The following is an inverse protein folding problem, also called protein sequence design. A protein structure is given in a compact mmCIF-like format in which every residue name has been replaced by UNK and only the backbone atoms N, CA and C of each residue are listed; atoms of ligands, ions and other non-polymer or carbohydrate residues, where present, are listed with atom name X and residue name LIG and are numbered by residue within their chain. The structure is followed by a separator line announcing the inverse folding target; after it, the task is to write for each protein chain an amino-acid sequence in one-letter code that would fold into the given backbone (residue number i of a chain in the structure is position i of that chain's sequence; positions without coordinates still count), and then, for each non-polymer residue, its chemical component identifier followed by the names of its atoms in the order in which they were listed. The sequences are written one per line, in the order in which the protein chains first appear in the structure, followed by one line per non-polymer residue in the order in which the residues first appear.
data_IF_880711965896
#
_entry.id   IF_880711965896
#
_cell.length_a   1.000
_cell.length_b   1.000
_cell.length_c   1.000
_cell.angle_alpha   90.00
_cell.angle_beta   90.00
_cell.angle_gamma   90.00
#
_symmetry.space_group_name_H-M   'P 1'
#
loop_
_entity.id
_entity.type
_entity.pdbx_description
1 polymer ?
#
# COMPACT_ATOMS: atom_id res chain seq x y z
N UNK A 1 60.57 -14.23 46.39
CA UNK A 1 60.87 -15.27 45.81
C UNK A 1 59.20 -15.97 45.84
N UNK A 2 58.39 -16.08 44.59
CA UNK A 2 57.22 -17.39 44.41
C UNK A 2 56.29 -16.82 44.97
N UNK A 3 54.72 -16.66 44.08
CA UNK A 3 54.48 -16.62 43.00
C UNK A 3 53.82 -18.35 43.12
N UNK A 4 52.25 -17.49 42.31
CA UNK A 4 51.28 -18.87 42.61
C UNK A 4 50.18 -18.17 41.38
N UNK A 5 50.59 -18.01 40.00
CA UNK A 5 48.89 -18.29 39.15
C UNK A 5 48.04 -17.98 39.17
N UNK A 6 47.01 -17.25 38.13
CA UNK A 6 46.92 -18.06 36.46
C UNK A 6 46.43 -17.14 35.95
N UNK A 7 46.77 -17.03 34.36
CA UNK A 7 45.74 -16.86 33.41
C UNK A 7 44.84 -17.63 32.66
N UNK A 8 43.04 -17.28 32.21
CA UNK A 8 43.00 -17.76 31.10
C UNK A 8 42.02 -17.67 30.99
N UNK A 9 41.01 -16.82 30.15
CA UNK A 9 41.07 -16.50 28.09
C UNK A 9 40.22 -15.38 27.75
N UNK A 10 40.92 -15.52 26.73
CA UNK A 10 40.29 -14.20 26.05
C UNK A 10 38.70 -15.11 25.27
N UNK A 11 37.74 -14.32 25.29
CA UNK A 11 36.43 -14.38 24.20
C UNK A 11 36.23 -13.08 24.12
N UNK A 12 36.15 -13.32 22.61
CA UNK A 12 35.83 -12.41 21.27
C UNK A 12 34.76 -11.34 21.68
N UNK A 13 35.36 -10.40 20.90
CA UNK A 13 34.71 -9.42 20.33
C UNK A 13 33.72 -9.58 18.77
N UNK A 14 32.52 -10.01 18.98
CA UNK A 14 32.20 -10.50 17.59
C UNK A 14 31.85 -8.51 16.90
N UNK A 15 32.09 -8.26 15.77
CA UNK A 15 31.48 -7.03 14.71
C UNK A 15 30.56 -6.68 14.79
N UNK A 16 29.83 -5.52 15.43
CA UNK A 16 28.78 -4.92 15.06
C UNK A 16 28.36 -4.71 13.85
N UNK A 17 28.03 -5.58 12.86
CA UNK A 17 27.67 -5.34 11.36
C UNK A 17 26.33 -4.09 11.20
N UNK A 18 27.27 -3.49 11.09
CA UNK A 18 26.19 -1.98 10.46
C UNK A 18 25.74 -2.81 9.09
N UNK A 19 24.83 -3.49 8.75
CA UNK A 19 24.25 -4.05 7.78
C UNK A 19 23.23 -2.96 7.21
N UNK A 20 24.00 -2.02 6.23
CA UNK A 20 23.14 -0.77 5.48
C UNK A 20 22.69 -1.81 4.58
N UNK A 21 21.72 -1.40 4.54
CA UNK A 21 20.14 -2.21 3.53
C UNK A 21 20.60 -1.03 2.33
N UNK A 22 21.57 -1.75 1.25
CA UNK A 22 21.64 -0.81 -0.07
C UNK A 22 20.14 -1.71 -0.59
N UNK A 23 19.57 -0.98 -1.21
CA UNK A 23 18.48 -2.11 -2.00
C UNK A 23 18.80 -2.59 -3.50
N UNK A 24 18.83 -3.89 -3.19
CA UNK A 24 19.21 -5.15 -4.17
C UNK A 24 17.94 -4.54 -5.66
N UNK A 25 18.81 -3.81 -6.29
CA UNK A 25 18.76 -3.61 -7.77
C UNK A 25 18.81 -5.16 -8.43
N UNK A 26 17.67 -5.67 -9.39
CA UNK A 26 17.02 -6.59 -10.07
C UNK A 26 15.84 -6.35 -10.54
N UNK A 27 16.23 -6.03 -11.69
CA UNK A 27 15.60 -6.77 -13.11
C UNK A 27 13.53 -5.85 -13.37
N UNK A 28 13.49 -5.03 -13.82
CA UNK A 28 12.64 -4.66 -15.24
C UNK A 28 11.56 -5.61 -15.40
N UNK A 29 10.66 -6.45 -14.06
CA UNK A 29 9.43 -6.45 -14.48
C UNK A 29 8.38 -5.94 -14.07
N UNK A 30 8.68 -4.39 -13.63
CA UNK A 30 7.68 -3.49 -13.35
C UNK A 30 6.91 -2.99 -14.58
N UNK A 31 8.14 -2.37 -15.95
CA UNK A 31 8.16 -2.23 -16.94
C UNK A 31 6.40 -2.99 -17.62
N UNK A 32 5.91 -4.07 -17.19
CA UNK A 32 5.24 -4.72 -18.85
C UNK A 32 3.74 -4.23 -17.57
N UNK A 33 3.73 -3.66 -16.49
CA UNK A 33 2.60 -3.61 -15.75
C UNK A 33 1.88 -2.09 -16.38
N UNK A 34 2.40 -1.00 -16.42
CA UNK A 34 2.12 0.16 -16.57
C UNK A 34 1.29 0.06 -17.93
N UNK A 35 0.90 -0.38 -18.77
CA UNK A 35 0.20 -0.14 -19.91
C UNK A 35 -1.39 -0.49 -19.65
N UNK A 36 -1.78 0.31 -19.12
CA UNK A 36 -2.99 0.80 -18.70
C UNK A 36 -3.03 2.36 -19.39
N UNK A 37 -4.23 1.53 -21.00
CA UNK A 37 -4.61 2.86 -21.97
C UNK A 37 -5.29 3.46 -21.44
N UNK A 38 -5.17 5.02 -20.74
CA UNK A 38 -6.08 6.09 -20.85
C UNK A 38 -6.19 7.13 -22.06
N UNK A 39 -7.36 7.56 -22.08
CA UNK A 39 -7.82 8.54 -22.96
C UNK A 39 -6.62 9.63 -23.34
N UNK A 40 -6.43 9.39 -24.33
CA UNK A 40 -4.92 10.43 -25.12
C UNK A 40 -6.11 11.98 -24.84
N UNK A 41 -5.51 12.85 -23.99
CA UNK A 41 -5.44 14.67 -24.30
C UNK A 41 -4.02 15.18 -24.34
N UNK A 42 -5.08 16.23 -25.57
CA UNK A 42 -3.72 16.80 -26.39
C UNK A 42 -2.68 17.91 -25.31
N UNK A 43 -1.14 17.73 -25.91
CA UNK A 43 -0.11 18.16 -25.50
C UNK A 43 0.01 20.08 -25.56
N UNK A 44 -0.26 20.73 -24.88
CA UNK A 44 0.53 21.82 -24.90
C UNK A 44 1.41 22.60 -23.50
N UNK A 45 2.70 22.22 -24.08
CA UNK A 45 3.76 22.72 -23.24
C UNK A 45 4.92 22.01 -22.44
N UNK A 46 6.06 22.19 -22.80
CA UNK A 46 7.31 21.37 -22.49
C UNK A 46 7.86 20.92 -21.61
N UNK A 47 6.72 20.26 -20.58
CA UNK A 47 7.23 19.84 -19.17
C UNK A 47 7.24 18.61 -18.88
N UNK A 48 8.24 17.77 -18.97
CA UNK A 48 8.37 16.34 -18.48
C UNK A 48 6.91 16.18 -17.60
N UNK A 49 6.46 14.76 -18.36
CA UNK A 49 4.80 14.57 -17.67
C UNK A 49 4.99 12.97 -16.78
N UNK A 50 5.37 12.48 -15.98
CA UNK A 50 4.96 11.37 -14.92
C UNK A 50 3.54 10.81 -14.77
N UNK A 51 3.40 9.36 -14.67
CA UNK A 51 2.73 9.02 -14.41
C UNK A 51 2.00 8.81 -12.92
N UNK A 52 1.36 9.57 -12.57
CA UNK A 52 0.47 9.84 -11.50
C UNK A 52 -0.24 8.24 -10.49
N UNK A 53 -0.98 8.25 -10.19
CA UNK A 53 -1.80 7.13 -9.25
C UNK A 53 -3.28 7.13 -10.18
N UNK A 54 -3.66 8.44 -10.99
CA UNK A 54 -5.20 8.47 -11.62
C UNK A 54 -4.72 9.92 -12.37
N UNK A 55 -3.96 10.71 -12.56
CA UNK A 55 -3.50 11.63 -13.70
C UNK A 55 -2.29 11.50 -13.83
N UNK A 56 -1.87 12.54 -15.02
CA UNK A 56 -0.21 12.83 -15.22
C UNK A 56 0.65 14.19 -14.24
N UNK A 57 1.37 13.69 -14.01
CA UNK A 57 1.96 14.75 -13.00
C UNK A 57 3.23 15.40 -14.02
N UNK A 58 3.22 16.76 -13.60
CA UNK A 58 4.65 17.58 -13.55
C UNK A 58 5.89 17.58 -12.98
N UNK A 59 6.70 17.67 -14.11
CA UNK A 59 8.11 17.88 -12.65
C UNK A 59 7.78 19.11 -11.74
N UNK A 60 7.49 19.89 -11.93
CA UNK A 60 6.77 20.89 -10.73
C UNK A 60 6.13 20.66 -9.63
N UNK A 61 5.11 19.58 -10.43
CA UNK A 61 4.39 19.06 -9.04
C UNK A 61 4.87 18.47 -8.51
N UNK A 62 6.36 17.71 -8.84
CA UNK A 62 7.07 16.59 -8.12
C UNK A 62 8.00 17.13 -7.01
N UNK A 63 8.68 18.78 -7.87
CA UNK A 63 9.73 19.34 -7.19
C UNK A 63 9.35 20.11 -5.87
N UNK A 64 8.31 20.54 -5.69
CA UNK A 64 7.28 20.91 -4.51
C UNK A 64 7.44 19.87 -3.15
N UNK A 65 7.59 18.28 -3.49
CA UNK A 65 6.99 17.38 -2.47
C UNK A 65 8.75 16.68 -2.07
N UNK A 66 9.44 16.78 -3.00
CA UNK A 66 10.96 16.50 -2.32
C UNK A 66 11.63 17.18 -2.92
N UNK A 67 13.29 17.50 -1.74
CA UNK A 67 13.77 17.82 -1.95
C UNK A 67 14.51 18.15 -3.37
N UNK A 68 15.35 19.10 -4.12
CA UNK A 68 15.22 19.36 -5.51
C UNK A 68 16.49 18.91 -6.26
N UNK A 69 17.30 18.29 -5.34
CA UNK A 69 19.44 18.88 -5.59
C UNK A 69 19.40 17.28 -6.47
N UNK A 70 19.00 16.13 -6.50
CA UNK A 70 19.00 15.34 -7.53
C UNK A 70 18.41 15.55 -8.70
N UNK A 71 17.79 16.60 -9.35
CA UNK A 71 16.75 16.75 -10.28
C UNK A 71 17.46 18.35 -11.39
N UNK A 72 18.26 18.45 -10.98
CA UNK A 72 18.95 19.64 -11.78
C UNK A 72 20.42 19.23 -11.92
N UNK A 73 20.50 18.16 -12.39
CA UNK A 73 21.24 17.89 -13.66
C UNK A 73 21.26 17.51 -14.43
N UNK A 74 22.26 18.71 -15.36
CA UNK A 74 22.85 18.74 -16.90
C UNK A 74 22.68 17.31 -17.73
N UNK A 75 21.65 16.73 -18.24
CA UNK A 75 21.80 15.63 -19.13
C UNK A 75 20.14 14.82 -18.47
N UNK A 76 19.21 15.03 -18.26
CA UNK A 76 18.32 13.91 -17.56
C UNK A 76 17.41 14.16 -19.23
N UNK A 77 17.43 12.77 -19.48
CA UNK A 77 16.58 12.27 -20.90
C UNK A 77 15.37 11.83 -20.25
N UNK A 78 13.95 12.38 -21.02
CA UNK A 78 12.68 11.50 -20.88
C UNK A 78 12.59 10.27 -21.14
N UNK A 79 12.41 9.42 -20.30
CA UNK A 79 12.36 7.56 -20.65
C UNK A 79 13.14 7.02 -19.43
N UNK A 80 14.33 7.56 -18.79
CA UNK A 80 14.96 6.79 -17.37
C UNK A 80 14.13 7.41 -16.42
N UNK A 81 12.95 6.99 -15.95
CA UNK A 81 12.33 6.77 -14.92
C UNK A 81 12.93 5.64 -14.01
N UNK A 82 14.60 6.13 -13.22
CA UNK A 82 15.06 5.61 -12.29
C UNK A 82 13.95 4.84 -11.12
N UNK A 83 14.47 3.48 -10.67
CA UNK A 83 13.62 2.77 -10.33
C UNK A 83 12.68 3.92 -8.66
N UNK A 84 13.77 4.76 -8.08
CA UNK A 84 13.24 5.21 -6.93
C UNK A 84 12.29 6.24 -7.11
N UNK A 85 12.12 6.52 -8.33
CA UNK A 85 10.70 7.71 -8.70
C UNK A 85 9.49 6.64 -9.17
N UNK A 86 9.35 5.78 -10.03
CA UNK A 86 8.49 5.32 -9.20
C UNK A 86 7.79 4.72 -8.11
N UNK A 87 8.32 4.38 -7.16
CA UNK A 87 7.81 3.94 -5.49
C UNK A 87 7.43 6.16 -4.86
N UNK A 88 8.41 6.86 -5.53
CA UNK A 88 7.74 7.99 -4.95
C UNK A 88 6.09 8.76 -5.56
N UNK A 89 6.08 7.81 -6.83
CA UNK A 89 4.93 8.52 -7.82
C UNK A 89 3.67 8.00 -7.42
N UNK A 90 3.75 6.60 -7.33
CA UNK A 90 2.90 5.88 -7.43
C UNK A 90 2.88 4.65 -5.89
N UNK A 91 3.73 4.70 -5.20
CA UNK A 91 4.29 3.52 -3.94
C UNK A 91 4.67 2.33 -3.95
N UNK A 92 5.20 1.60 -2.63
CA UNK A 92 5.25 0.71 -2.95
C UNK A 92 4.49 -0.09 -2.67
N UNK A 93 4.71 -1.59 -3.65
CA UNK A 93 3.56 -2.38 -3.55
C UNK A 93 2.75 -2.77 -2.40
N UNK A 94 1.46 -2.63 -2.33
CA UNK A 94 0.63 -3.56 -1.04
C UNK A 94 0.56 -4.47 -0.71
N UNK A 95 -0.23 -5.28 -0.09
CA UNK A 95 -0.66 -6.82 0.47
C UNK A 95 -1.85 -6.67 -0.91
N UNK A 96 -1.28 -7.59 -1.83
CA UNK A 96 -2.00 -8.19 -3.38
C UNK A 96 -3.06 -8.80 -3.62
N UNK A 97 -2.80 -10.11 -2.54
CA UNK A 97 -3.01 -11.21 -2.13
C UNK A 97 -2.36 -12.63 -1.48
N UNK A 98 -2.93 -13.61 -1.43
CA UNK A 98 -2.42 -14.69 -0.83
C UNK A 98 -1.76 -15.65 -1.24
N UNK A 99 -0.40 -15.97 -1.19
CA UNK A 99 -0.03 -17.09 -1.01
C UNK A 99 0.02 -18.30 -0.26
N UNK A 100 -0.90 -19.45 -1.02
CA UNK A 100 -1.25 -20.51 -0.37
C UNK A 100 -0.58 -21.65 -0.39
N UNK A 101 0.28 -21.52 0.63
CA UNK A 101 1.33 -22.69 0.51
C UNK A 101 0.59 -24.33 1.12
N UNK A 102 1.16 -24.84 -0.12
CA UNK A 102 1.12 -26.84 -0.67
C UNK A 102 2.32 -27.10 -0.85
N UNK A 103 1.31 -28.65 -1.66
CA UNK A 103 2.48 -29.68 -2.06
C UNK A 103 2.38 -28.74 -3.78
N UNK A 104 1.49 -28.04 -4.30
CA UNK A 104 1.71 -26.62 -5.39
C UNK A 104 1.16 -25.67 -4.91
N UNK A 105 2.05 -24.54 -4.47
CA UNK A 105 1.44 -23.34 -3.73
C UNK A 105 0.95 -22.40 -5.07
N UNK A 106 -0.28 -21.78 -4.34
CA UNK A 106 -1.68 -20.96 -5.26
C UNK A 106 -1.67 -19.41 -5.00
N UNK A 107 -1.53 -18.95 -5.82
CA UNK A 107 -1.40 -17.14 -5.80
C UNK A 107 -3.24 -17.45 -6.21
N UNK A 108 -3.44 -16.39 -4.97
CA UNK A 108 -4.89 -16.17 -4.77
C UNK A 108 -5.37 -14.46 -5.03
N UNK A 109 -6.19 -13.48 -5.17
CA UNK A 109 -6.72 -12.60 -4.91
C UNK A 109 -7.28 -12.35 -3.35
N UNK A 110 -7.28 -11.45 -2.54
CA UNK A 110 -7.86 -11.14 -1.31
C UNK A 110 -9.56 -11.77 -1.57
N UNK A 111 -9.98 -11.90 -2.91
CA UNK A 111 -11.32 -11.86 -3.07
C UNK A 111 -12.04 -12.98 -3.50
N UNK A 112 -11.08 -13.82 -3.70
CA UNK A 112 -10.93 -15.59 -4.32
C UNK A 112 -10.86 -16.23 -2.83
N UNK A 113 -9.88 -15.16 -1.78
CA UNK A 113 -9.44 -16.17 -0.50
C UNK A 113 -10.82 -16.23 0.49
N UNK A 114 -11.84 -14.86 0.50
CA UNK A 114 -13.09 -14.69 1.04
C UNK A 114 -14.02 -15.49 0.47
N UNK A 115 -14.20 -16.06 -0.57
CA UNK A 115 -15.13 -16.93 -1.22
C UNK A 115 -14.50 -18.35 -0.89
N UNK A 116 -13.14 -18.66 -0.66
CA UNK A 116 -13.07 -19.72 -0.29
C UNK A 116 -12.52 -20.17 0.81
N UNK A 117 -12.78 -19.18 2.17
CA UNK A 117 -13.17 -18.95 3.20
C UNK A 117 -11.63 -19.63 4.20
N UNK A 118 -10.18 -19.19 3.17
CA UNK A 118 -9.09 -18.80 3.74
C UNK A 118 -8.43 -17.50 4.73
N UNK A 119 -9.61 -15.95 4.45
CA UNK A 119 -9.62 -15.15 5.05
C UNK A 119 -11.05 -14.50 5.19
N UNK A 120 -11.15 -13.96 6.80
CA UNK A 120 -12.43 -13.64 6.84
C UNK A 120 -12.95 -12.34 6.49
N UNK A 121 -14.42 -12.78 5.84
CA UNK A 121 -14.78 -11.35 5.24
C UNK A 121 -14.53 -10.20 5.73
N UNK A 122 -14.56 -9.83 7.06
CA UNK A 122 -14.01 -8.52 7.78
C UNK A 122 -12.71 -8.23 7.34
N UNK A 123 -12.12 -9.13 7.05
CA UNK A 123 -10.13 -9.11 6.76
C UNK A 123 -9.92 -8.72 5.78
N UNK A 124 -11.05 -9.57 4.37
CA UNK A 124 -10.59 -9.47 3.21
C UNK A 124 -11.47 -8.08 2.68
N UNK A 125 -12.34 -7.78 3.20
CA UNK A 125 -13.04 -6.45 3.11
C UNK A 125 -11.96 -5.10 3.41
N UNK A 126 -10.93 -5.39 4.54
CA UNK A 126 -9.79 -4.34 5.07
C UNK A 126 -9.19 -4.21 3.85
N UNK A 127 -8.19 -5.46 3.88
CA UNK A 127 -7.47 -5.53 2.55
C UNK A 127 -7.72 -5.19 1.55
N UNK A 128 -8.96 -5.11 0.57
CA UNK A 128 -9.21 -4.47 -0.62
C UNK A 128 -9.43 -3.06 -0.48
N UNK A 129 -9.98 -2.80 0.61
CA UNK A 129 -10.21 -1.49 1.18
C UNK A 129 -8.35 -0.48 1.12
N UNK A 130 -8.13 -0.75 1.35
CA UNK A 130 -6.29 -0.71 2.20
C UNK A 130 -5.43 -0.66 0.49
N UNK A 131 -6.17 -1.62 -1.02
CA UNK A 131 -5.71 -1.56 -2.07
C UNK A 131 -6.03 -0.34 -2.44
N UNK A 132 -7.59 -0.44 -2.45
CA UNK A 132 -8.55 0.86 -3.34
C UNK A 132 -8.26 2.10 -2.76
N UNK A 133 -7.77 2.34 -1.84
CA UNK A 133 -6.70 3.49 -1.00
C UNK A 133 -5.45 3.93 -1.18
N UNK A 134 -4.72 2.98 -1.84
CA UNK A 134 -3.57 3.10 -1.94
C UNK A 134 -3.29 2.82 -3.56
N UNK A 135 -4.59 2.94 -4.55
CA UNK A 135 -4.22 3.45 -5.65
C UNK A 135 -5.33 2.57 -7.01
N UNK A 136 -4.99 0.92 -6.26
CA UNK A 136 -5.64 0.06 -7.29
C UNK A 136 -5.92 -1.24 -6.74
N UNK A 137 -6.73 -1.75 -7.06
CA UNK A 137 -7.41 -3.35 -6.56
C UNK A 137 -6.00 -4.31 -8.00
N UNK A 138 -5.41 -5.17 -7.00
CA UNK A 138 -4.34 -5.96 -7.57
C UNK A 138 -4.59 -6.95 -8.11
N UNK A 139 -4.76 -7.70 -9.64
CA UNK A 139 -4.49 -9.09 -9.87
C UNK A 139 -3.17 -9.94 -10.35
N UNK A 140 -3.45 -10.60 -8.93
CA UNK A 140 -2.27 -11.99 -8.89
C UNK A 140 -2.08 -12.53 -9.49
N UNK A 141 -2.98 -13.33 -10.99
CA UNK A 141 -2.49 -13.71 -12.06
C UNK A 141 -1.86 -12.87 -12.68
N UNK A 142 -2.30 -11.66 -13.54
CA UNK A 142 -1.64 -10.75 -14.71
C UNK A 142 -0.71 -9.71 -14.24
N UNK A 143 -0.99 -9.68 -13.05
CA UNK A 143 -0.06 -8.42 -12.19
C UNK A 143 -0.51 -7.29 -12.48
N UNK A 144 -1.79 -7.02 -13.35
CA UNK A 144 -2.84 -5.63 -13.52
C UNK A 144 -2.52 -5.03 -11.98
N UNK A 145 -3.03 -3.49 -12.14
CA UNK A 145 -3.48 -2.51 -11.66
C UNK A 145 -5.33 -2.04 -11.93
N UNK A 146 -6.04 -2.56 -10.75
CA UNK A 146 -6.96 -1.85 -11.81
C UNK A 146 -7.90 -1.00 -10.88
N UNK A 147 -8.49 0.25 -11.36
CA UNK A 147 -9.56 1.16 -10.81
C UNK A 147 -10.56 0.09 -10.26
N UNK A 148 -11.35 0.74 -9.40
CA UNK A 148 -12.23 0.09 -8.37
C UNK A 148 -13.68 -0.88 -9.38
N UNK A 149 -14.00 0.35 -10.42
CA UNK A 149 -14.69 0.10 -11.80
C UNK A 149 -14.44 -0.84 -12.28
N UNK A 150 -13.23 -0.85 -12.70
CA UNK A 150 -12.42 -2.28 -13.82
C UNK A 150 -12.35 -3.77 -13.16
N UNK A 151 -12.11 -3.52 -12.09
CA UNK A 151 -12.25 -4.97 -11.13
C UNK A 151 -13.18 -5.49 -10.84
N UNK A 152 -14.47 -4.21 -11.26
CA UNK A 152 -15.67 -5.14 -10.77
C UNK A 152 -16.22 -5.49 -11.96
N UNK A 153 -15.89 -4.94 -13.30
CA UNK A 153 -16.54 -4.84 -14.79
C UNK A 153 -15.49 -6.72 -15.14
N UNK A 154 -14.70 -6.76 -14.76
CA UNK A 154 -13.40 -7.92 -15.26
C UNK A 154 -13.78 -9.30 -14.06
N UNK A 155 -14.38 -9.10 -12.92
CA UNK A 155 -15.24 -10.26 -11.97
C UNK A 155 -13.93 -9.96 -10.95
N UNK A 156 -12.99 -9.23 -10.67
CA UNK A 156 -12.10 -9.33 -9.91
C UNK A 156 -12.39 -9.16 -8.67
N UNK A 157 -13.13 -8.53 -8.15
CA UNK A 157 -14.10 -8.40 -7.30
C UNK A 157 -15.62 -8.15 -7.54
N UNK A 158 -16.46 -8.66 -6.52
CA UNK A 158 -17.63 -8.80 -6.62
C UNK A 158 -18.16 -7.82 -6.34
N UNK A 159 -19.68 -7.23 -7.16
CA UNK A 159 -20.47 -6.32 -7.43
C UNK A 159 -20.93 -5.93 -6.27
N UNK A 160 -21.39 -6.62 -5.17
CA UNK A 160 -21.60 -6.31 -3.49
C UNK A 160 -20.60 -5.41 -2.93
N UNK A 161 -19.13 -5.53 -3.07
CA UNK A 161 -18.39 -4.78 -2.58
C UNK A 161 -17.94 -3.18 -3.16
N UNK A 162 -18.51 -2.96 -4.57
CA UNK A 162 -18.57 -1.81 -5.35
C UNK A 162 -18.36 -0.25 -4.81
N UNK A 163 -19.77 -0.37 -3.93
CA UNK A 163 -19.90 1.01 -3.46
C UNK A 163 -18.65 1.05 -2.02
N UNK A 164 -18.61 -0.26 -1.13
CA UNK A 164 -17.41 0.64 0.24
C UNK A 164 -16.19 0.52 -0.69
N UNK A 165 -15.69 -0.20 -1.67
CA UNK A 165 -14.81 0.29 -2.31
C UNK A 165 -14.10 1.32 -3.06
N UNK A 166 -15.19 1.88 -3.73
CA UNK A 166 -15.41 3.37 -4.52
C UNK A 166 -15.05 3.97 -3.03
N UNK A 167 -15.80 4.11 -1.90
CA UNK A 167 -15.41 5.18 -0.82
C UNK A 167 -14.51 5.04 -0.07
N UNK A 168 -13.41 3.88 -0.06
CA UNK A 168 -12.13 3.95 0.20
C UNK A 168 -11.25 4.22 -1.27
N UNK A 169 -11.72 4.29 -2.16
CA UNK A 169 -10.46 4.51 -3.19
C UNK A 169 -10.69 5.82 -3.96
N UNK A 170 -11.32 7.22 -2.73
CA UNK A 170 -11.92 8.72 -2.44
C UNK A 170 -10.70 9.07 -1.76
N UNK A 171 -10.32 8.19 -0.70
CA UNK A 171 -8.89 8.60 -0.63
C UNK A 171 -7.61 8.65 -0.90
N UNK A 172 -7.92 8.42 -2.41
CA UNK A 172 -7.05 8.42 -3.69
C UNK A 172 -7.12 9.55 -4.37
N UNK A 173 -8.61 9.94 -5.26
CA UNK A 173 -9.61 10.69 -5.62
C UNK A 173 -9.83 11.68 -5.06
N UNK A 174 -9.91 11.57 -3.85
CA UNK A 174 -10.37 13.21 -3.32
C UNK A 174 -11.91 13.06 -2.76
N UNK A 175 -12.57 13.15 -1.73
CA UNK A 175 -14.24 13.47 -1.55
C UNK A 175 -14.44 14.58 -1.67
N UNK A 176 -16.39 14.40 -2.33
CA UNK A 176 -16.63 15.55 -2.53
C UNK A 176 -17.31 16.17 -1.36
N UNK A 177 -16.68 17.29 -1.18
CA UNK A 177 -17.63 18.38 0.14
C UNK A 177 -19.42 18.38 -0.19
N UNK A 178 -20.34 17.99 0.60
CA UNK A 178 -21.48 17.79 0.08
C UNK A 178 -22.26 19.54 0.73
N UNK A 179 -21.25 20.40 1.13
CA UNK A 179 -22.02 21.82 1.34
C UNK A 179 -21.52 22.45 0.38
N UNK A 180 -20.33 22.82 -0.42
CA UNK A 180 -20.13 23.20 -1.31
C UNK A 180 -19.31 22.63 -2.72
N UNK A 181 -19.96 21.35 -2.78
CA UNK A 181 -19.46 20.71 -3.94
C UNK A 181 -17.88 20.62 -4.16
N UNK A 182 -16.94 21.13 -3.20
CA UNK A 182 -15.53 21.32 -3.45
C UNK A 182 -14.37 19.57 -3.31
N UNK A 183 -13.62 19.77 -4.09
CA UNK A 183 -13.01 18.56 -4.12
C UNK A 183 -12.30 18.75 -2.49
N UNK A 184 -11.89 17.55 -1.48
CA UNK A 184 -11.64 18.02 -0.23
C UNK A 184 -10.59 16.33 0.24
N UNK A 185 -9.65 16.47 0.85
CA UNK A 185 -8.49 15.68 1.18
C UNK A 185 -9.17 14.70 2.27
N UNK A 186 -8.87 13.22 2.01
CA UNK A 186 -9.15 12.39 3.46
C UNK A 186 -9.19 13.13 5.05
N UNK A 187 -8.06 13.82 5.35
CA UNK A 187 -8.51 14.65 6.52
C UNK A 187 -9.58 15.40 6.83
N UNK A 188 -9.56 16.28 5.79
CA UNK A 188 -11.02 17.41 5.71
C UNK A 188 -12.49 16.65 5.76
N UNK A 189 -12.08 15.14 5.36
CA UNK A 189 -13.49 14.60 4.94
C UNK A 189 -13.78 13.71 6.38
N UNK A 190 -12.67 13.80 7.44
CA UNK A 190 -12.83 13.16 8.80
C UNK A 190 -13.21 14.04 9.35
N UNK A 191 -12.43 15.12 9.18
CA UNK A 191 -12.97 16.23 9.69
C UNK A 191 -14.33 17.43 10.16
N UNK A 192 -15.23 16.56 8.73
CA UNK A 192 -15.87 17.34 8.23
C UNK A 192 -17.48 15.46 8.21
N UNK A 193 -16.46 14.90 9.33
CA UNK A 193 -17.72 13.46 9.62
C UNK A 193 -18.37 12.88 8.76
N UNK A 194 -17.86 12.59 6.78
CA UNK A 194 -17.84 12.43 6.29
C UNK A 194 -17.46 10.65 5.95
N UNK A 195 -16.44 10.31 7.17
CA UNK A 195 -15.95 9.22 7.26
C UNK A 195 -15.90 8.87 9.22
N UNK A 196 -15.23 7.83 9.33
CA UNK A 196 -15.37 7.27 10.99
C UNK A 196 -14.04 7.87 10.92
N UNK A 197 -13.95 7.83 12.05
CA UNK A 197 -12.16 8.55 12.14
C UNK A 197 -11.86 7.10 12.10
N UNK A 198 -11.94 6.03 13.13
CA UNK A 198 -10.78 4.76 13.12
C UNK A 198 -11.07 4.04 11.37
N UNK A 199 -12.47 4.44 10.61
CA UNK A 199 -11.83 4.02 9.17
C UNK A 199 -10.79 5.09 8.29
N UNK A 200 -10.88 6.59 8.30
CA UNK A 200 -9.68 6.89 7.73
C UNK A 200 -8.30 6.70 8.28
N UNK A 201 -8.37 6.70 9.51
CA UNK A 201 -6.85 6.42 10.36
C UNK A 201 -6.35 4.47 9.49
N UNK A 202 -6.98 4.12 9.31
CA UNK A 202 -6.42 2.69 8.72
C UNK A 202 -6.20 2.98 7.57
N UNK A 203 -6.93 3.71 6.70
CA UNK A 203 -6.95 4.09 5.01
C UNK A 203 -5.22 4.96 5.19
N UNK A 204 -4.91 5.92 6.08
CA UNK A 204 -3.66 6.41 5.85
C UNK A 204 -2.88 5.69 6.50
N UNK A 205 -3.11 4.79 7.51
CA UNK A 205 -1.73 3.97 7.40
C UNK A 205 -1.52 2.98 6.03
N UNK A 206 -2.46 2.50 5.63
CA UNK A 206 -2.01 1.95 4.46
C UNK A 206 -1.04 2.66 3.58
N UNK A 207 -1.78 4.34 3.20
CA UNK A 207 -0.52 4.91 2.39
C UNK A 207 0.72 5.14 2.74
N UNK A 208 0.54 5.49 4.30
CA UNK A 208 1.95 5.53 4.85
C UNK A 208 2.62 4.32 4.50
N UNK A 209 2.58 3.43 4.51
CA UNK A 209 3.20 1.98 4.91
C UNK A 209 3.29 1.42 3.18
N UNK A 210 2.83 2.61 2.27
CA UNK A 210 2.75 2.17 0.98
C UNK A 210 3.77 3.42 -0.26
N UNK A 211 4.47 3.72 0.80
CA UNK A 211 5.65 5.69 0.32
C UNK A 211 4.63 7.03 0.94
N UNK A 212 4.07 6.92 1.27
CA UNK A 212 3.65 7.99 1.70
C UNK A 212 1.94 8.30 1.91
N UNK A 213 1.71 9.99 2.37
CA UNK A 213 0.28 10.17 2.23
C UNK A 213 0.00 10.79 1.03
N UNK A 214 -1.46 10.32 -0.04
CA UNK A 214 -1.53 10.79 -1.27
C UNK A 214 -2.56 11.96 -0.87
N UNK A 215 -1.80 12.91 -2.08
CA UNK A 215 -2.50 13.95 -2.46
C UNK A 215 -3.50 13.98 -3.37
N UNK A 216 -5.10 14.12 -3.26
CA UNK A 216 -5.85 14.07 -4.59
C UNK A 216 -5.86 15.19 -5.77
N UNK A 217 -5.54 16.36 -5.34
CA UNK A 217 -5.84 16.91 -6.38
C UNK A 217 -3.80 16.99 -7.38
N UNK A 218 -2.89 16.51 -6.94
CA UNK A 218 -1.61 16.40 -7.58
C UNK A 218 -1.44 14.79 -7.57
N UNK A 219 -2.26 13.82 -7.54
CA UNK A 219 -2.31 12.72 -8.08
C UNK A 219 -0.88 11.79 -7.30
N UNK A 220 0.17 12.19 -6.58
CA UNK A 220 0.97 11.83 -6.32
C UNK A 220 1.25 11.34 -4.70
N UNK A 221 2.14 10.96 -3.99
CA UNK A 221 3.01 10.72 -2.67
C UNK A 221 3.24 11.77 -1.93
N UNK A 222 3.20 12.29 -0.64
CA UNK A 222 4.04 13.08 -0.16
C UNK A 222 5.02 12.09 1.23
N UNK A 223 5.57 12.27 1.60
CA UNK A 223 6.63 12.14 2.72
C UNK A 223 5.63 13.17 3.87
N UNK A 224 5.67 11.73 5.19
CA UNK A 224 4.48 12.30 5.84
C UNK A 224 4.65 13.52 6.74
N UNK A 225 6.38 13.89 7.03
CA UNK A 225 6.70 15.44 7.53
C UNK A 225 6.09 17.04 6.47
N UNK A 226 6.40 16.03 4.96
CA UNK A 226 6.11 17.29 4.00
C UNK A 226 4.10 17.36 3.98
N UNK A 227 3.41 16.47 4.21
CA UNK A 227 2.11 16.14 4.38
C UNK A 227 1.58 17.21 5.33
N UNK A 228 2.76 17.06 6.50
CA UNK A 228 2.00 18.03 7.89
C UNK A 228 2.26 18.79 7.44
N UNK A 229 3.41 19.44 6.65
CA UNK A 229 3.55 21.07 6.33
C UNK A 229 2.53 21.64 5.08
N UNK A 230 1.99 21.01 4.19
CA UNK A 230 0.93 20.53 3.49
C UNK A 230 -0.87 20.73 4.19
N UNK A 231 -0.77 20.51 5.54
CA UNK A 231 -1.92 20.42 5.42
C UNK A 231 -2.63 19.41 5.56
N UNK A 232 -2.16 18.70 5.04
CA UNK A 232 -2.66 17.21 4.73
C UNK A 232 -2.78 16.11 6.09
N UNK A 233 -2.05 15.98 6.85
CA UNK A 233 -2.08 15.52 8.42
C UNK A 233 -1.81 16.89 9.52
N UNK A 234 -2.92 16.75 10.35
CA UNK A 234 -3.14 17.57 11.54
C UNK A 234 -2.15 17.42 12.57
N UNK A 235 -1.76 17.65 13.41
CA UNK A 235 -0.27 17.58 14.38
C UNK A 235 -0.77 15.96 15.24
N UNK A 236 -1.89 15.55 15.16
CA UNK A 236 -2.41 14.12 15.64
C UNK A 236 -2.15 13.40 15.42
N UNK A 237 -2.73 13.52 13.91
CA UNK A 237 -2.00 12.75 13.09
C UNK A 237 -0.77 12.05 12.70
N UNK A 238 -0.04 13.30 12.78
CA UNK A 238 1.37 13.54 12.07
C UNK A 238 1.98 12.15 13.44
N UNK A 239 2.13 12.79 15.01
CA UNK A 239 2.22 12.17 15.36
C UNK A 239 1.64 10.47 15.66
N UNK A 240 0.55 10.21 15.68
CA UNK A 240 0.18 8.82 15.09
C UNK A 240 0.37 8.04 14.23
N UNK A 241 0.55 8.84 13.22
CA UNK A 241 1.31 7.46 11.20
C UNK A 241 2.49 7.50 11.78
N UNK A 242 3.39 8.90 12.79
CA UNK A 242 5.22 8.79 12.54
C UNK A 242 5.62 7.36 13.34
N UNK A 243 4.54 7.04 14.27
CA UNK A 243 5.30 5.85 14.92
C UNK A 243 4.24 5.08 14.57
N UNK A 244 5.10 3.65 14.11
CA UNK A 244 4.34 1.94 13.62
C UNK A 244 4.15 1.99 14.70
N UNK A 245 4.40 1.78 16.48
CA UNK A 245 3.99 1.20 17.74
C UNK A 245 2.19 1.93 17.72
N UNK A 246 1.97 2.80 17.58
CA UNK A 246 0.66 3.41 18.03
C UNK A 246 -0.69 3.59 16.68
N UNK A 247 -0.30 2.18 15.74
CA UNK A 247 -1.21 1.65 14.30
C UNK A 247 -2.37 0.75 14.77
N UNK A 248 -3.46 1.15 14.12
CA UNK A 248 -4.49 0.80 15.43
C UNK A 248 -3.85 -0.98 14.75
N UNK A 249 -4.43 -2.31 15.52
CA UNK A 249 -4.33 -3.54 15.18
C UNK A 249 -5.67 -4.41 14.54
N UNK A 250 -5.98 -3.58 13.65
CA UNK A 250 -7.31 -3.78 12.74
C UNK A 250 -7.34 -4.98 11.40
N UNK A 251 -6.35 -5.64 11.65
CA UNK A 251 -5.53 -6.79 10.53
C UNK A 251 -5.60 -8.01 11.33
N UNK A 252 -6.62 -8.99 10.89
CA UNK A 252 -6.66 -10.70 11.89
C UNK A 252 -5.95 -11.22 10.74
N UNK A 253 -4.63 -11.79 11.42
CA UNK A 253 -3.98 -13.15 10.52
C UNK A 253 -4.79 -14.41 11.04
N UNK A 254 -5.02 -14.52 9.48
CA UNK A 254 -5.43 -15.92 9.64
C UNK A 254 -5.09 -17.71 10.38
N UNK A 255 -3.53 -17.53 9.98
CA UNK A 255 -3.02 -18.57 10.50
C UNK A 255 -2.28 -18.49 12.26
N UNK A 256 -2.17 -17.03 12.44
CA UNK A 256 -1.74 -17.07 13.68
C UNK A 256 -2.69 -16.71 14.67
N UNK A 257 -3.69 -16.50 14.28
CA UNK A 257 -4.87 -15.45 14.70
C UNK A 257 -4.33 -14.43 15.98
N UNK A 258 -4.05 -13.85 15.05
CA UNK A 258 -3.23 -12.60 15.83
C UNK A 258 -4.01 -11.28 15.18
N UNK A 259 -4.54 -10.13 15.82
CA UNK A 259 -4.54 -8.72 15.17
C UNK A 259 -3.11 -8.17 15.28
N UNK A 260 -3.32 -6.93 13.98
CA UNK A 260 -1.59 -6.84 13.42
C UNK A 260 -2.20 -5.41 12.70
N UNK A 261 -0.93 -4.77 13.31
CA UNK A 261 -1.43 -3.81 12.10
C UNK A 261 -0.83 -3.39 10.59
N UNK A 262 -1.57 -2.88 9.72
CA UNK A 262 -1.08 -2.91 8.20
C UNK A 262 0.61 -3.13 7.93
N UNK A 263 1.23 -2.17 8.97
CA UNK A 263 2.56 -2.96 8.73
C UNK A 263 3.27 -4.22 8.70
N UNK A 264 2.50 -4.31 9.88
CA UNK A 264 3.12 -5.98 10.30
C UNK A 264 2.47 -6.82 9.62
N UNK A 265 1.28 -7.09 9.11
CA UNK A 265 0.71 -7.55 8.11
C UNK A 265 1.82 -7.29 6.73
N UNK A 266 2.19 -6.61 6.11
CA UNK A 266 2.60 -6.45 5.08
C UNK A 266 4.17 -6.96 5.33
N UNK A 267 5.03 -6.50 6.24
CA UNK A 267 6.27 -6.92 6.44
C UNK A 267 5.95 -9.05 6.32
N UNK A 268 5.13 -9.67 6.41
CA UNK A 268 4.55 -10.99 6.68
C UNK A 268 4.62 -11.40 5.18
N UNK A 269 4.46 -10.49 4.26
CA UNK A 269 4.65 -10.93 2.55
C UNK A 269 5.38 -11.29 2.07
N UNK A 270 5.20 -12.22 1.48
CA UNK A 270 6.55 -12.45 0.40
C UNK A 270 6.72 -11.84 -1.29
N UNK A 271 7.30 -11.39 -1.96
CA UNK A 271 6.96 -10.70 -3.15
C UNK A 271 7.46 -12.15 -4.50
N UNK A 272 6.33 -11.79 -5.24
CA UNK A 272 5.80 -12.94 -6.02
C UNK A 272 7.21 -12.57 -7.06
N UNK A 273 7.79 -13.58 -7.09
CA UNK A 273 8.95 -13.63 -8.48
C UNK A 273 8.87 -13.09 -10.13
N UNK A 274 6.96 -13.53 -10.38
CA UNK A 274 6.72 -13.46 -11.40
C UNK A 274 6.32 -12.43 -11.61
N UNK A 275 5.09 -11.68 -11.06
CA UNK A 275 4.83 -10.40 -10.83
C UNK A 275 4.89 -9.02 -10.11
N UNK A 276 5.99 -9.55 -8.99
CA UNK A 276 7.13 -8.73 -7.91
C UNK A 276 5.78 -7.95 -7.08
N UNK A 277 4.44 -8.48 -7.03
CA UNK A 277 3.45 -7.98 -5.98
C UNK A 277 3.33 -8.78 -4.88
N UNK A 278 3.48 -8.27 -3.82
CA UNK A 278 3.69 -8.86 -2.42
C UNK A 278 2.22 -10.13 -1.85
N UNK A 279 2.69 -10.86 -1.81
CA UNK A 279 1.49 -12.01 -0.97
C UNK A 279 1.69 -12.53 0.02
N UNK A 280 0.49 -12.79 1.26
CA UNK A 280 0.73 -13.21 2.06
C UNK A 280 0.42 -14.79 2.22
N UNK A 281 1.66 -15.29 2.89
CA UNK A 281 1.87 -16.89 2.84
C UNK A 281 0.84 -16.87 3.59
N UNK A 282 0.08 -18.12 3.80
CA UNK A 282 -0.95 -18.85 4.27
C UNK A 282 -1.26 -20.73 4.06
N UNK A 283 -0.84 -21.29 5.01
CA UNK A 283 -0.87 -22.84 4.96
C UNK A 283 -2.30 -23.38 4.50
N UNK A 284 -2.08 -24.25 3.89
CA UNK A 284 -3.21 -24.76 3.38
C UNK A 284 -4.25 -25.40 4.33
N UNK A 285 -4.06 -25.48 5.53
CA UNK A 285 -4.40 -26.67 6.94
C UNK A 285 -5.47 -25.97 7.52
N UNK A 286 -5.66 -24.44 7.44
CA UNK A 286 -6.74 -23.99 7.55
C UNK A 286 -7.86 -23.35 7.04
N UNK A 287 -8.64 -23.72 7.02
CA UNK A 287 -9.75 -23.48 6.74
C UNK A 287 -11.00 -22.92 7.97
N UNK A 288 -11.64 -21.83 7.51
CA UNK A 288 -12.30 -21.06 8.81
C UNK A 288 -13.25 -22.74 9.46
N UNK A 289 -13.44 -22.27 10.70
CA UNK A 289 -14.17 -23.55 11.13
C UNK A 289 -15.95 -23.05 10.59
N UNK A 290 -16.53 -24.20 9.70
CA UNK A 290 -18.10 -24.38 8.95
C UNK A 290 -19.08 -23.70 10.02
N UNK A 291 -18.64 -23.79 11.45
CA UNK A 291 -20.27 -22.66 12.25
C UNK A 291 -19.99 -21.55 11.81
N UNK A 292 -18.93 -20.83 11.46
CA UNK A 292 -18.77 -19.43 11.27
C UNK A 292 -19.13 -19.09 9.37
N UNK A 293 -18.73 -19.96 8.85
CA UNK A 293 -19.08 -19.36 7.60
C UNK A 293 -20.73 -19.49 7.17
N UNK A 294 -21.36 -20.17 7.85
CA UNK A 294 -22.80 -20.01 8.26
C UNK A 294 -23.75 -18.46 8.57
N UNK A 295 -22.69 -17.70 8.90
CA UNK A 295 -23.13 -16.39 10.11
C UNK A 295 -22.81 -15.08 8.56
N UNK A 296 -21.52 -15.15 8.28
CA UNK A 296 -21.44 -14.46 7.20
C UNK A 296 -21.71 -14.22 5.69
N UNK A 297 -22.74 -15.29 5.90
CA UNK A 297 -23.74 -15.34 4.78
C UNK A 297 -25.32 -15.51 4.90
N UNK A 298 -25.56 -14.67 5.99
CA UNK A 298 -26.91 -14.45 6.35
C UNK A 298 -26.99 -12.67 6.07
N UNK A 299 -27.80 -12.38 5.30
CA UNK A 299 -28.47 -10.72 5.38
C UNK A 299 -28.42 -10.09 6.75
N UNK A 300 -27.52 -9.48 7.07
CA UNK A 300 -28.35 -8.41 7.78
C UNK A 300 -29.64 -7.81 7.57
N UNK A 301 -30.68 -8.32 8.00
CA UNK A 301 -32.27 -7.18 7.77
C UNK A 301 -31.55 -6.19 8.70
#
# INVERSE_FOLDING_TARGET
AVGVTGSLSRSSRVPVDSGSCAPVENGNGWQRAASAQWPEGEEQGGSALFYGLKSRVTVEGLVGAADASPWRAPGFQEGEVSSPLHSSVQGSSCVAGVLLLGVESRRLSIYECVLEGRVWPATGMMLLEAQAATGFILDVAGGQRLTVRQAVSTGLVGRELREKLLAAERAVTGYTDPDSGQLITLLQAMRKELLVPTHALRLLEAQVVTGGIIEPHHSHRLPVDVAYQHGLLDQELFISLSEPSTHTRGFFHPDTLQNLTYLQMSRLCVQDPTTGLLLLPLSTTQTQPSALRAQAQSPQE
#
